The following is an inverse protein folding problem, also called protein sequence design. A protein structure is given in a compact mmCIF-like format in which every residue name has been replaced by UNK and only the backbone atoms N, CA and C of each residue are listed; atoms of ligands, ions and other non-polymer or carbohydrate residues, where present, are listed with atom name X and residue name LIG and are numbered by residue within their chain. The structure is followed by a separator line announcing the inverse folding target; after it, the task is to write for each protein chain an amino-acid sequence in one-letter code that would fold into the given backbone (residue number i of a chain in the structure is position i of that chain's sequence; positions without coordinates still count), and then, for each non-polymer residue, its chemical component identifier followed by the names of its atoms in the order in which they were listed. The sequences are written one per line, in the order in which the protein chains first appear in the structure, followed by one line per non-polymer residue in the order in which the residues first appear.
data_IF_326336774317
#
_entry.id   IF_326336774317
#
_cell.length_a   1.000
_cell.length_b   1.000
_cell.length_c   1.000
_cell.angle_alpha   90.00
_cell.angle_beta   90.00
_cell.angle_gamma   90.00
#
_symmetry.space_group_name_H-M   'P 1'
#
loop_
_entity.id
_entity.type
_entity.pdbx_description
1 polymer ?
#
# COMPACT_ATOMS: atom_id res chain seq x y z
N UNK A 1 13.13 -18.48 -12.81
CA UNK A 1 12.63 -18.46 -11.13
C UNK A 1 12.69 -16.28 -11.48
N UNK A 2 11.23 -16.05 -12.15
CA UNK A 2 10.93 -14.83 -12.09
C UNK A 2 10.48 -14.23 -10.75
N UNK A 3 10.40 -12.72 -10.24
CA UNK A 3 9.60 -12.18 -9.43
C UNK A 3 8.15 -12.80 -9.05
N UNK A 4 7.37 -12.86 -10.31
CA UNK A 4 6.06 -13.12 -10.35
C UNK A 4 6.05 -14.51 -9.95
N UNK A 5 5.05 -14.87 -9.11
CA UNK A 5 5.24 -16.80 -9.54
C UNK A 5 4.57 -17.46 -10.52
N UNK A 6 4.55 -18.71 -10.70
CA UNK A 6 3.71 -18.96 -11.73
C UNK A 6 3.55 -18.21 -13.11
N UNK A 7 4.57 -17.42 -13.46
CA UNK A 7 4.83 -16.76 -14.76
C UNK A 7 5.86 -17.19 -15.43
N UNK A 8 5.74 -17.59 -16.65
CA UNK A 8 7.10 -17.59 -17.35
C UNK A 8 7.81 -16.47 -17.48
N UNK A 9 9.17 -16.55 -17.86
CA UNK A 9 9.99 -15.46 -18.59
C UNK A 9 9.65 -14.25 -19.16
N UNK A 10 9.05 -14.66 -20.50
CA UNK A 10 8.00 -13.65 -21.42
C UNK A 10 7.20 -12.69 -20.58
N UNK A 11 6.54 -13.74 -20.32
CA UNK A 11 5.51 -12.52 -19.19
C UNK A 11 5.79 -11.65 -18.18
N UNK A 12 7.06 -12.08 -17.35
CA UNK A 12 7.61 -11.04 -16.16
C UNK A 12 8.19 -10.18 -17.03
N UNK A 13 8.39 -10.29 -18.46
CA UNK A 13 9.19 -9.01 -19.08
C UNK A 13 7.85 -7.92 -18.93
N UNK A 14 6.83 -8.28 -19.31
CA UNK A 14 5.90 -7.15 -19.67
C UNK A 14 5.65 -6.93 -18.46
N UNK A 15 5.49 -7.20 -17.07
CA UNK A 15 5.45 -6.63 -15.97
C UNK A 15 5.87 -5.15 -15.53
N UNK A 16 5.27 -4.38 -15.10
CA UNK A 16 5.56 -3.50 -14.46
C UNK A 16 5.85 -2.98 -13.27
N UNK A 17 6.13 -4.52 -12.63
CA UNK A 17 6.27 -4.73 -10.60
C UNK A 17 7.46 -3.89 -10.00
N UNK A 18 8.22 -3.39 -11.24
CA UNK A 18 9.51 -2.63 -10.49
C UNK A 18 8.49 -1.00 -10.32
N UNK A 19 8.07 -0.71 -11.40
CA UNK A 19 7.18 1.36 -11.35
C UNK A 19 6.56 0.90 -9.71
N UNK A 20 5.38 -0.06 -9.32
CA UNK A 20 4.79 -0.10 -8.35
C UNK A 20 5.63 -0.49 -7.16
N UNK A 21 6.33 -0.58 -6.90
CA UNK A 21 7.67 -0.89 -5.54
C UNK A 21 8.28 0.53 -6.09
N UNK A 22 8.95 0.98 -6.97
CA UNK A 22 9.63 2.68 -6.72
C UNK A 22 8.76 3.34 -5.90
N UNK A 23 7.10 3.38 -6.58
CA UNK A 23 6.29 3.78 -5.75
C UNK A 23 6.22 3.96 -4.60
N UNK A 24 6.11 2.46 -4.04
CA UNK A 24 6.10 2.12 -2.53
C UNK A 24 6.53 2.82 -1.90
N UNK A 25 7.99 2.36 -2.15
CA UNK A 25 8.94 2.80 -1.83
C UNK A 25 9.24 4.62 -1.50
N UNK A 26 9.09 5.02 -2.29
CA UNK A 26 8.79 6.85 -2.33
C UNK A 26 7.54 7.00 -0.93
N UNK A 27 7.14 6.64 -1.40
CA UNK A 27 5.37 6.89 -0.39
C UNK A 27 5.87 7.02 0.64
N UNK A 28 6.33 5.82 1.29
CA UNK A 28 6.56 4.99 2.30
C UNK A 28 7.33 6.30 3.52
N UNK A 29 8.83 6.67 2.93
CA UNK A 29 9.08 7.73 3.86
C UNK A 29 8.80 9.41 3.51
N UNK A 30 7.83 9.39 2.59
CA UNK A 30 7.09 11.13 2.44
C UNK A 30 5.98 10.45 3.88
N UNK A 31 5.40 9.70 3.71
CA UNK A 31 4.43 9.39 4.64
C UNK A 31 4.78 9.74 6.02
N UNK A 32 5.73 8.75 6.48
CA UNK A 32 6.69 8.95 7.26
C UNK A 32 7.12 10.47 8.04
N UNK A 33 7.70 11.10 6.93
CA UNK A 33 7.78 12.41 7.24
C UNK A 33 6.48 13.46 7.68
N UNK A 34 5.29 13.22 7.10
CA UNK A 34 4.31 14.01 7.40
C UNK A 34 4.32 13.93 8.81
N UNK A 35 4.14 12.40 9.02
CA UNK A 35 3.63 11.85 10.52
C UNK A 35 4.19 12.50 11.30
N UNK A 36 5.85 12.80 11.00
CA UNK A 36 6.79 13.07 12.15
C UNK A 36 6.58 14.24 11.98
N UNK A 37 6.56 15.34 10.93
CA UNK A 37 6.12 16.64 11.61
C UNK A 37 5.23 17.41 12.10
N UNK A 38 3.24 16.54 11.49
CA UNK A 38 2.37 16.85 11.76
C UNK A 38 2.56 16.19 13.79
N UNK A 39 3.29 15.41 14.19
CA UNK A 39 3.56 14.89 15.63
C UNK A 39 4.34 16.01 16.29
N UNK A 40 5.20 16.62 16.11
CA UNK A 40 5.57 17.56 16.31
C UNK A 40 5.01 18.97 16.64
N UNK A 41 4.18 19.15 15.89
CA UNK A 41 3.50 20.36 15.88
C UNK A 41 1.80 19.81 17.19
N UNK A 42 1.52 18.76 17.03
CA UNK A 42 0.40 18.84 17.43
C UNK A 42 0.96 18.12 18.88
N UNK A 43 1.84 17.25 19.37
CA UNK A 43 2.51 17.35 20.77
C UNK A 43 3.07 18.03 21.15
N UNK A 44 3.75 18.77 20.54
CA UNK A 44 4.89 20.15 21.46
C UNK A 44 3.76 21.37 21.08
N UNK A 45 3.89 21.96 20.00
CA UNK A 45 3.29 23.25 20.01
C UNK A 45 1.48 23.08 19.95
N UNK A 46 0.77 22.76 19.98
CA UNK A 46 -1.36 22.72 19.42
C UNK A 46 -1.50 21.53 20.38
N UNK A 47 -1.76 21.44 21.45
CA UNK A 47 -2.10 20.52 22.15
C UNK A 47 -3.52 20.26 21.92
N UNK A 48 -4.19 20.77 21.53
CA UNK A 48 -5.85 21.00 20.86
C UNK A 48 -5.20 20.10 19.65
N UNK A 49 -4.42 19.63 18.58
CA UNK A 49 -4.41 18.86 17.64
C UNK A 49 -4.21 17.56 17.65
N UNK A 50 -4.63 17.07 19.07
CA UNK A 50 -3.85 15.40 19.47
C UNK A 50 -4.90 14.47 18.95
N UNK A 51 -6.18 14.84 19.47
CA UNK A 51 -7.16 13.99 18.76
C UNK A 51 -7.13 13.83 17.04
N UNK A 52 -6.88 14.88 16.03
CA UNK A 52 -6.55 14.67 15.26
C UNK A 52 -5.06 14.07 14.53
N UNK A 53 -3.92 13.94 15.20
CA UNK A 53 -2.98 13.46 15.06
C UNK A 53 -2.83 12.06 15.36
N UNK A 54 -3.83 11.61 16.49
CA UNK A 54 -4.25 10.20 16.63
C UNK A 54 -4.88 9.08 15.53
N UNK A 55 -5.69 10.23 14.96
CA UNK A 55 -6.50 9.85 13.62
C UNK A 55 -5.51 9.61 12.58
N UNK A 56 -4.52 10.69 12.00
CA UNK A 56 -3.09 10.55 11.20
C UNK A 56 -2.83 9.54 11.90
N UNK A 57 -2.33 8.89 12.85
CA UNK A 57 -1.59 7.66 12.93
C UNK A 57 -2.39 6.56 13.02
N UNK A 58 -3.46 6.50 13.05
CA UNK A 58 -4.40 5.31 11.92
C UNK A 58 -4.40 5.27 10.54
N UNK A 59 -4.78 6.61 10.07
CA UNK A 59 -4.55 6.37 9.12
C UNK A 59 -3.65 5.95 8.42
N UNK A 60 -2.12 5.94 8.86
CA UNK A 60 -0.76 6.07 8.19
C UNK A 60 -0.65 4.53 8.87
N UNK A 61 -1.48 3.53 9.86
CA UNK A 61 -1.10 1.99 10.33
C UNK A 61 -1.80 1.64 8.58
N UNK A 62 -2.98 1.82 8.40
CA UNK A 62 -3.95 1.07 7.79
C UNK A 62 -3.21 1.38 6.06
N UNK A 63 -3.05 2.69 5.63
CA UNK A 63 -1.68 2.78 4.61
C UNK A 63 -0.95 2.18 4.38
N UNK A 64 0.26 1.45 5.65
CA UNK A 64 0.91 0.94 5.50
C UNK A 64 0.99 -0.77 5.07
N UNK A 65 -0.15 -0.85 5.34
CA UNK A 65 -0.67 -2.42 5.18
C UNK A 65 -1.45 -2.29 4.16
N UNK A 66 -2.06 -1.49 3.00
CA UNK A 66 -2.23 -1.13 2.08
C UNK A 66 -1.39 -1.24 1.14
N UNK A 67 -0.25 -0.46 1.54
CA UNK A 67 1.47 -0.94 0.66
C UNK A 67 1.98 -2.01 0.30
N UNK A 68 1.95 -2.13 1.94
CA UNK A 68 2.54 -4.01 2.33
C UNK A 68 2.10 -4.99 1.29
N UNK A 69 0.49 -4.82 1.28
CA UNK A 69 -0.68 -6.23 0.67
C UNK A 69 -0.37 -5.80 -1.03
N UNK A 70 0.22 -4.24 -1.28
CA UNK A 70 0.27 -4.12 -2.94
C UNK A 70 1.43 -4.60 -3.54
N UNK A 71 2.84 -4.52 -2.30
CA UNK A 71 4.09 -5.13 -2.70
C UNK A 71 3.50 -7.09 -2.89
N UNK A 72 3.06 -7.35 -1.81
CA UNK A 72 2.84 -8.68 -2.08
C UNK A 72 2.02 -8.99 -3.17
N UNK A 73 1.31 -8.44 -3.76
CA UNK A 73 0.27 -8.91 -4.71
C UNK A 73 1.42 -8.60 -6.26
N UNK A 74 2.23 -7.62 -6.12
CA UNK A 74 3.16 -8.09 -7.34
C UNK A 74 4.09 -9.20 -7.54
N UNK A 75 4.28 -9.95 -6.65
CA UNK A 75 4.82 -11.13 -6.78
C UNK A 75 3.33 -12.21 -7.03
N UNK A 76 2.74 -12.25 -7.52
CA UNK A 76 1.20 -12.71 -7.86
C UNK A 76 0.61 -12.37 -9.07
N UNK A 77 0.67 -10.88 -9.69
CA UNK A 77 0.40 -10.24 -11.00
C UNK A 77 0.28 -9.08 -11.06
N UNK A 78 0.88 -8.17 -10.09
CA UNK A 78 0.41 -6.54 -9.65
C UNK A 78 1.30 -6.11 -11.03
N UNK A 79 0.80 -5.59 -11.87
CA UNK A 79 1.72 -5.04 -13.14
C UNK A 79 1.56 -5.87 -14.20
N UNK A 80 1.22 -6.86 -14.05
CA UNK A 80 0.87 -7.37 -15.48
C UNK A 80 -0.69 -6.68 -16.30
N UNK A 81 -0.82 -7.02 -17.69
CA UNK A 81 -2.00 -6.93 -18.16
C UNK A 81 -3.09 -8.11 -17.68
N UNK A 82 -4.66 -7.44 -17.30
CA UNK A 82 -5.17 -8.73 -16.28
C UNK A 82 -5.20 -10.16 -17.65
N UNK A 83 -4.92 -10.26 -19.01
CA UNK A 83 -4.42 -11.08 -19.24
C UNK A 83 -3.87 -12.60 -19.48
N UNK A 84 -3.00 -11.86 -18.63
CA UNK A 84 -1.38 -12.66 -18.90
C UNK A 84 -1.49 -13.25 -17.03
N UNK A 85 -2.33 -12.46 -16.48
CA UNK A 85 -2.18 -13.39 -15.02
C UNK A 85 -2.15 -14.44 -14.96
N UNK A 86 -1.45 -15.54 -14.41
CA UNK A 86 -1.46 -16.48 -13.79
C UNK A 86 -2.00 -17.40 -13.16
N UNK A 87 -3.32 -18.00 -14.07
CA UNK A 87 -4.56 -18.86 -13.06
C UNK A 87 -4.15 -19.28 -11.60
N UNK A 88 -3.38 -19.93 -11.41
CA UNK A 88 -2.86 -20.45 -10.38
C UNK A 88 -2.32 -19.00 -9.44
N UNK A 89 -2.31 -18.00 -9.60
CA UNK A 89 -2.28 -16.97 -8.14
C UNK A 89 -3.65 -16.14 -8.40
N UNK A 90 -4.66 -16.59 -9.31
CA UNK A 90 -5.83 -15.45 -9.20
C UNK A 90 -7.03 -15.79 -7.67
N UNK A 91 -6.74 -16.85 -7.31
CA UNK A 91 -7.61 -17.02 -6.19
C UNK A 91 -6.93 -16.09 -5.11
N UNK A 92 -5.75 -16.46 -4.81
CA UNK A 92 -4.75 -15.41 -3.82
C UNK A 92 -4.84 -14.06 -4.32
N UNK A 93 -4.84 -13.83 -5.63
CA UNK A 93 -4.82 -11.97 -6.00
C UNK A 93 -5.79 -11.56 -5.71
N UNK A 94 -7.13 -12.35 -5.87
CA UNK A 94 -8.43 -11.60 -5.79
C UNK A 94 -8.94 -11.64 -4.36
N UNK A 95 -8.77 -12.37 -3.44
CA UNK A 95 -8.79 -12.61 -2.11
C UNK A 95 -7.68 -11.24 -1.42
N UNK A 96 -6.61 -10.91 -1.68
CA UNK A 96 -5.65 -9.87 -1.41
C UNK A 96 -5.60 -8.44 -1.83
N UNK A 97 -6.35 -8.23 -3.10
CA UNK A 97 -7.33 -7.38 -3.44
C UNK A 97 -8.79 -7.06 -2.68
N UNK A 98 -9.52 -7.93 -2.00
CA UNK A 98 -10.62 -7.39 -1.26
C UNK A 98 -9.85 -6.84 0.29
N UNK A 99 -9.06 -7.09 0.84
CA UNK A 99 -8.26 -7.42 1.95
C UNK A 99 -7.73 -5.84 1.74
N UNK A 100 -7.06 -4.94 0.65
CA UNK A 100 -6.13 -4.06 0.09
C UNK A 100 -7.49 -3.42 0.36
N UNK A 101 -8.71 -3.34 -0.23
CA UNK A 101 -9.68 -2.54 -0.83
C UNK A 101 -10.29 -2.34 0.53
N UNK A 102 -10.28 -2.96 1.94
CA UNK A 102 -10.83 -2.87 3.15
C UNK A 102 -10.09 -2.06 3.84
N UNK A 103 -8.44 -2.23 3.66
CA UNK A 103 -7.46 -1.40 4.43
C UNK A 103 -7.79 0.03 4.02
N UNK A 104 -7.92 0.50 2.35
CA UNK A 104 -8.05 1.57 1.49
C UNK A 104 -9.40 2.37 2.39
N UNK A 105 -10.35 1.81 2.54
CA UNK A 105 -11.49 2.30 2.73
C UNK A 105 -11.37 2.69 4.73
N UNK A 106 -11.04 2.32 4.97
CA UNK A 106 -10.18 1.98 6.81
C UNK A 106 -9.22 3.33 6.74
N UNK A 107 -8.38 3.55 5.77
CA UNK A 107 -7.39 4.33 5.98
C UNK A 107 -8.28 5.63 5.92
N UNK A 108 -8.82 6.09 4.44
CA UNK A 108 -9.71 7.20 3.71
C UNK A 108 -10.42 7.16 4.93
N UNK A 109 -11.39 6.46 6.00
CA UNK A 109 -12.43 6.69 6.89
C UNK A 109 -12.01 7.57 8.35
N UNK A 110 -10.58 6.99 8.22
CA UNK A 110 -9.65 7.35 9.29
C UNK A 110 -8.66 8.96 9.45
N UNK A 111 -8.43 9.26 7.82
CA UNK A 111 -8.10 10.64 7.09
C UNK A 111 -9.27 11.37 7.41
N UNK A 112 -10.81 11.42 7.01
CA UNK A 112 -11.28 12.50 7.37
C UNK A 112 -12.03 12.77 8.33
N UNK A 113 -11.78 12.02 9.38
CA UNK A 113 -11.73 12.30 11.36
C UNK A 113 -10.64 12.95 11.44
N UNK A 114 -9.38 12.82 10.60
CA UNK A 114 -7.93 13.97 11.24
C UNK A 114 -7.57 15.13 10.98
#
# INVERSE_FOLDING_TARGET
MGWIRNASPEVVGQSRYLMVISVCAVSVPLMTLIVILRGYHCLRINKNGRLSYYHLCLYTAFAVVYIVLAIIQTRLGLGLPFDLLPKANLELYTLLGYVENLAYILAKAAYNLA
#
